data_IF_172407016865
#
_entry.id   IF_172407016865
#
_cell.length_a   1.000
_cell.length_b   1.000
_cell.length_c   1.000
_cell.angle_alpha   90.00
_cell.angle_beta   90.00
_cell.angle_gamma   90.00
#
_symmetry.space_group_name_H-M   'P 1'
#
loop_
_entity.id
_entity.type
_entity.pdbx_description
1 polymer ?
#
# COMPACT_ATOMS: atom_id res chain seq x y z
N UNK A 1 -51.90 -14.23 33.52
CA UNK A 1 -51.11 -12.93 32.78
C UNK A 1 -51.63 -12.71 31.66
N UNK A 2 -52.58 -11.81 31.72
CA UNK A 2 -52.99 -11.33 30.36
C UNK A 2 -52.21 -10.53 29.61
N UNK A 3 -50.65 -10.74 28.29
CA UNK A 3 -50.03 -9.64 28.18
C UNK A 3 -51.08 -8.66 27.21
N UNK A 4 -51.11 -7.85 27.50
CA UNK A 4 -51.72 -6.70 26.77
C UNK A 4 -50.93 -7.06 24.90
N UNK A 5 -51.58 -6.45 24.24
CA UNK A 5 -51.28 -7.03 23.03
C UNK A 5 -50.10 -5.93 22.31
N UNK A 6 -50.49 -4.66 23.02
CA UNK A 6 -49.33 -3.51 22.43
C UNK A 6 -47.83 -3.58 23.56
N UNK A 7 -48.08 -4.66 24.53
CA UNK A 7 -46.39 -5.34 24.89
C UNK A 7 -45.87 -6.12 24.05
N UNK A 8 -45.94 -7.44 23.72
CA UNK A 8 -45.71 -8.00 22.22
C UNK A 8 -45.06 -7.41 21.46
N UNK A 9 -45.89 -6.34 20.73
CA UNK A 9 -45.94 -5.36 19.62
C UNK A 9 -44.25 -4.78 20.12
N UNK A 10 -44.29 -4.03 21.30
CA UNK A 10 -43.04 -3.39 21.50
C UNK A 10 -41.82 -4.42 21.85
N UNK A 11 -42.06 -5.66 22.09
CA UNK A 11 -40.60 -6.86 22.32
C UNK A 11 -40.36 -6.58 21.09
N UNK A 12 -41.36 -6.59 19.95
CA UNK A 12 -40.77 -7.39 18.68
C UNK A 12 -40.31 -6.28 17.78
N UNK A 13 -40.71 -5.65 17.96
CA UNK A 13 -40.07 -3.89 17.67
C UNK A 13 -38.42 -4.02 18.01
N UNK A 14 -38.77 -3.82 19.32
CA UNK A 14 -37.09 -3.65 20.27
C UNK A 14 -36.64 -5.41 19.33
N UNK A 15 -36.62 -6.77 19.03
CA UNK A 15 -36.23 -7.47 19.07
C UNK A 15 -35.68 -7.31 17.29
N UNK A 16 -36.85 -6.62 16.78
CA UNK A 16 -36.32 -6.11 15.35
C UNK A 16 -35.19 -4.79 14.85
N UNK A 17 -35.08 -3.95 16.08
CA UNK A 17 -34.27 -3.20 16.04
C UNK A 17 -32.62 -3.60 16.50
N UNK A 18 -33.02 -4.08 17.39
CA UNK A 18 -31.46 -4.86 17.77
C UNK A 18 -30.93 -5.95 16.53
N UNK A 19 -31.40 -6.60 15.74
CA UNK A 19 -31.09 -7.67 14.34
C UNK A 19 -30.46 -6.46 13.89
N UNK A 20 -31.38 -5.37 13.00
CA UNK A 20 -31.19 -4.63 12.36
C UNK A 20 -29.95 -3.79 12.11
N UNK A 21 -29.92 -3.05 13.88
CA UNK A 21 -28.53 -2.58 14.36
C UNK A 21 -26.95 -3.64 14.12
N UNK A 22 -27.51 -4.96 14.70
CA UNK A 22 -26.27 -5.75 14.12
C UNK A 22 -25.95 -5.88 12.55
N UNK A 23 -27.07 -6.00 11.70
CA UNK A 23 -26.67 -5.95 10.63
C UNK A 23 -26.19 -5.03 9.59
N UNK A 24 -26.71 -4.04 9.96
CA UNK A 24 -25.98 -2.46 9.88
C UNK A 24 -24.43 -2.30 9.88
N UNK A 25 -24.14 -2.84 11.45
CA UNK A 25 -22.65 -2.68 11.61
C UNK A 25 -22.10 -3.65 11.30
N UNK A 26 -22.45 -4.99 10.50
CA UNK A 26 -21.75 -5.86 9.88
C UNK A 26 -21.84 -5.37 8.93
N UNK A 27 -22.23 -4.58 8.30
CA UNK A 27 -22.49 -4.03 6.48
C UNK A 27 -21.32 -3.05 6.23
N UNK A 28 -21.21 -2.51 7.43
CA UNK A 28 -20.38 -1.28 7.39
C UNK A 28 -18.88 -1.96 7.58
N UNK A 29 -18.86 -2.56 8.85
CA UNK A 29 -17.22 -3.38 9.19
C UNK A 29 -16.78 -4.02 7.51
N UNK A 30 -17.92 -5.11 7.02
CA UNK A 30 -17.51 -5.94 6.07
C UNK A 30 -17.22 -4.20 4.87
N UNK A 31 -17.87 -3.78 4.66
CA UNK A 31 -17.14 -2.46 4.10
C UNK A 31 -15.73 -2.02 3.63
N UNK A 32 -15.27 -2.01 5.25
CA UNK A 32 -13.94 -0.91 5.85
C UNK A 32 -13.52 -1.96 5.60
N UNK A 33 -13.41 -3.10 6.01
CA UNK A 33 -12.15 -4.60 5.55
C UNK A 33 -12.04 -4.55 4.10
N UNK A 34 -13.01 -4.78 3.46
CA UNK A 34 -12.57 -4.49 2.06
C UNK A 34 -11.83 -3.66 1.42
N UNK A 35 -12.20 -2.04 1.66
CA UNK A 35 -11.30 -1.37 1.56
C UNK A 35 -10.09 -1.55 1.73
N UNK A 36 -9.56 -1.68 3.23
CA UNK A 36 -8.15 -1.60 3.92
C UNK A 36 -7.67 -2.97 2.72
N UNK A 37 -8.21 -3.85 2.15
CA UNK A 37 -7.72 -5.02 1.84
C UNK A 37 -7.14 -4.87 0.51
N UNK A 38 -7.91 -3.97 0.17
CA UNK A 38 -7.69 -2.66 -1.28
C UNK A 38 -6.23 -1.91 -0.82
N UNK A 39 -5.93 -1.23 -0.04
CA UNK A 39 -5.52 -0.40 0.36
C UNK A 39 -3.48 -1.69 0.63
N UNK A 40 -3.81 -2.28 1.11
CA UNK A 40 -2.87 -3.74 1.47
C UNK A 40 -1.85 -4.23 -0.20
N UNK A 41 -3.30 -4.63 -0.61
CA UNK A 41 -2.92 -4.79 -2.21
C UNK A 41 -2.41 -3.85 -2.56
N UNK A 42 -2.43 -2.85 -3.04
CA UNK A 42 -1.70 -1.37 -3.54
C UNK A 42 -0.61 -0.97 -2.92
N UNK A 43 -0.56 -1.06 -1.84
CA UNK A 43 0.97 -1.08 -0.43
C UNK A 43 1.79 -2.11 -0.83
N UNK A 44 1.69 -3.63 -1.10
CA UNK A 44 2.47 -4.36 -2.36
C UNK A 44 3.16 -4.21 -3.18
N UNK A 45 2.25 -3.38 -4.05
CA UNK A 45 2.35 -2.73 -5.64
C UNK A 45 3.25 -2.21 -5.29
N UNK A 46 3.18 -1.19 -4.57
CA UNK A 46 4.06 -0.27 -4.34
C UNK A 46 5.07 -0.47 -3.77
N UNK A 47 5.72 -1.50 -3.27
CA UNK A 47 6.63 -1.71 -2.48
C UNK A 47 7.58 -2.63 -3.48
N UNK A 48 6.69 -3.81 -4.32
CA UNK A 48 7.54 -4.32 -5.47
C UNK A 48 7.92 -3.39 -6.39
N UNK A 49 7.61 -2.03 -6.90
CA UNK A 49 7.35 -0.66 -7.64
C UNK A 49 9.14 -0.19 -6.78
N UNK A 50 9.06 -0.42 -5.94
CA UNK A 50 10.24 0.78 -4.88
C UNK A 50 11.78 -0.33 -4.71
N UNK A 51 11.05 -1.78 -4.59
CA UNK A 51 12.49 -2.67 -4.88
C UNK A 51 12.67 -3.18 -6.19
N UNK A 52 12.12 -3.10 -7.28
CA UNK A 52 12.82 -2.74 -8.72
C UNK A 52 13.39 -1.52 -8.92
N UNK A 53 13.02 -0.27 -8.45
CA UNK A 53 13.74 0.65 -8.60
C UNK A 53 15.24 0.79 -8.33
N UNK A 54 15.05 0.41 -7.10
CA UNK A 54 16.80 -0.06 -6.19
C UNK A 54 17.49 -1.01 -7.11
N UNK A 55 16.70 -2.19 -7.61
CA UNK A 55 17.61 -3.39 -8.13
C UNK A 55 18.30 -2.55 -9.51
N UNK A 56 16.91 -2.02 -9.95
CA UNK A 56 17.74 -1.03 -11.34
C UNK A 56 19.35 -0.01 -11.00
N UNK A 57 19.37 0.90 -9.98
CA UNK A 57 19.92 1.74 -9.51
C UNK A 57 21.05 0.60 -9.01
N UNK A 58 21.15 -0.50 -8.33
CA UNK A 58 22.16 -1.51 -8.41
C UNK A 58 22.79 -1.64 -9.71
N UNK A 59 21.87 -2.35 -10.39
CA UNK A 59 22.18 -2.40 -11.59
C UNK A 59 23.43 -1.45 -12.49
N UNK A 60 22.59 -0.41 -12.31
CA UNK A 60 23.60 0.77 -13.28
C UNK A 60 24.79 1.50 -12.29
N UNK A 61 25.09 0.96 -11.28
CA UNK A 61 26.41 1.35 -10.27
C UNK A 61 27.20 0.29 -10.87
N UNK A 62 26.90 -0.95 -10.71
CA UNK A 62 27.53 -2.29 -10.77
C UNK A 62 28.26 -2.06 -12.34
N UNK A 63 26.94 -2.02 -13.66
CA UNK A 63 27.43 -2.91 -14.77
C UNK A 63 27.43 -1.21 -15.76
N UNK A 64 26.27 -0.85 -16.10
CA UNK A 64 26.15 0.32 -16.83
C UNK A 64 25.73 1.69 -16.60
N UNK A 65 26.61 2.22 -15.88
CA UNK A 65 26.50 3.89 -14.96
C UNK A 65 25.19 4.85 -16.01
N UNK A 66 25.12 4.62 -17.66
CA UNK A 66 24.96 4.89 -18.68
C UNK A 66 23.16 4.22 -18.79
N UNK A 67 22.83 3.35 -18.11
CA UNK A 67 21.60 2.22 -18.34
C UNK A 67 20.75 3.30 -17.64
N UNK A 68 19.71 3.96 -18.56
CA UNK A 68 18.84 4.80 -18.12
C UNK A 68 17.76 3.89 -17.49
N UNK A 69 17.32 4.60 -16.46
CA UNK A 69 15.85 3.80 -16.23
C UNK A 69 15.36 3.49 -16.92
N UNK A 70 14.55 3.00 -17.06
CA UNK A 70 12.68 2.43 -17.76
C UNK A 70 11.83 3.13 -17.05
N UNK A 71 12.25 4.78 -17.43
CA UNK A 71 10.89 5.82 -17.05
C UNK A 71 9.63 5.21 -17.56
N UNK A 72 9.20 4.36 -16.92
CA UNK A 72 8.55 3.28 -17.37
C UNK A 72 7.92 2.63 -15.93
N UNK A 73 5.68 3.52 -16.58
CA UNK A 73 5.09 2.46 -16.08
C UNK A 73 5.00 1.24 -15.83
N UNK A 74 5.86 0.31 -14.68
CA UNK A 74 5.13 -1.31 -14.59
C UNK A 74 4.13 -1.24 -14.75
N UNK A 75 4.13 -2.81 -15.56
CA UNK A 75 2.66 -3.47 -15.50
C UNK A 75 2.06 -3.53 -14.22
N UNK A 76 0.41 -3.58 -14.05
CA UNK A 76 -0.59 -3.16 -13.25
C UNK A 76 -0.70 -2.13 -12.29
N UNK A 77 -0.69 -1.05 -13.13
CA UNK A 77 -0.61 -0.06 -12.41
C UNK A 77 0.01 0.52 -12.18
N UNK A 78 1.70 -0.03 -11.82
CA UNK A 78 2.45 0.75 -10.94
C UNK A 78 3.60 1.60 -11.37
N UNK A 79 4.13 2.97 -10.39
CA UNK A 79 5.18 3.02 -11.23
C UNK A 79 6.48 2.96 -10.44
N UNK A 80 7.63 2.91 -10.03
CA UNK A 80 8.65 2.65 -9.83
C UNK A 80 9.66 4.40 -11.03
N UNK A 81 11.04 4.74 -10.32
CA UNK A 81 11.49 6.16 -11.26
C UNK A 81 11.78 6.90 -10.17
N UNK A 82 11.13 7.43 -9.20
CA UNK A 82 12.07 8.65 -8.33
C UNK A 82 13.04 7.62 -7.61
N UNK A 83 14.48 7.25 -8.47
CA UNK A 83 15.35 6.86 -8.01
C UNK A 83 16.60 8.16 -7.56
N UNK A 84 16.93 7.89 -6.36
CA UNK A 84 18.09 8.33 -6.30
C UNK A 84 19.11 7.59 -5.73
N UNK A 85 20.60 7.85 -6.25
CA UNK A 85 21.70 7.40 -5.97
C UNK A 85 22.80 8.48 -5.71
N UNK A 86 23.51 7.97 -3.98
CA UNK A 86 24.60 9.04 -3.71
C UNK A 86 25.77 7.92 -3.72
N UNK A 87 26.53 8.05 -4.88
CA UNK A 87 27.67 7.84 -4.98
C UNK A 87 28.89 7.76 -3.87
N UNK A 88 29.47 6.70 -3.10
CA UNK A 88 30.51 7.45 -1.65
C UNK A 88 31.69 8.06 -2.43
N UNK A 89 32.15 9.60 -1.78
CA UNK A 89 33.05 10.57 -2.49
C UNK A 89 34.00 10.40 -2.04
N UNK A 90 33.94 9.43 -0.69
CA UNK A 90 35.43 8.98 -0.20
C UNK A 90 35.82 7.37 -0.01
N UNK A 91 36.69 6.76 0.12
CA UNK A 91 36.87 5.25 0.22
C UNK A 91 36.47 4.95 1.84
N UNK A 92 35.08 3.71 2.26
CA UNK A 92 34.55 3.79 3.20
C UNK A 92 33.39 4.62 3.90
N UNK A 93 33.08 5.68 2.71
CA UNK A 93 31.64 5.79 2.77
C UNK A 93 30.70 4.82 2.05
N UNK A 94 29.67 5.02 2.25
CA UNK A 94 28.30 4.02 2.23
C UNK A 94 27.76 4.41 0.71
N UNK A 95 27.21 3.67 -0.05
CA UNK A 95 26.80 3.85 -1.27
C UNK A 95 24.92 3.10 -0.76
N UNK A 96 24.17 4.66 -0.65
CA UNK A 96 23.26 5.21 -0.68
C UNK A 96 22.05 4.64 -2.24
N UNK A 97 21.54 4.25 -2.69
CA UNK A 97 19.99 4.25 -2.91
C UNK A 97 18.70 4.24 -2.75
N UNK A 98 17.85 5.24 -3.04
CA UNK A 98 17.19 5.55 -2.63
C UNK A 98 15.74 5.13 -4.03
N UNK A 99 14.41 4.42 -3.51
CA UNK A 99 13.60 4.21 -5.01
C UNK A 99 12.23 4.37 -4.28
N UNK A 100 11.62 5.06 -4.75
CA UNK A 100 10.15 5.37 -4.19
C UNK A 100 9.34 4.61 -5.49
N UNK A 101 8.67 4.13 -4.64
CA UNK A 101 7.61 3.28 -5.88
C UNK A 101 5.94 3.80 -5.83
N UNK A 102 4.92 3.54 -6.33
CA UNK A 102 3.62 4.50 -6.11
C UNK A 102 2.33 3.19 -6.40
N UNK A 103 1.43 3.01 -6.41
CA UNK A 103 0.03 2.33 -6.85
C UNK A 103 -1.18 2.99 -6.36
N UNK A 104 -2.15 3.10 -6.95
CA UNK A 104 -2.43 2.58 -8.18
C UNK A 104 -1.65 4.05 -8.73
N UNK A 105 -1.06 3.89 -10.38
CA UNK A 105 -0.46 5.09 -11.02
C UNK A 105 -1.65 5.45 -11.90
N UNK A 106 -2.01 6.31 -12.61
CA UNK A 106 -1.71 7.73 -12.26
C UNK A 106 -2.25 8.14 -11.06
N UNK A 107 -3.48 7.60 -10.33
CA UNK A 107 -3.76 8.18 -9.29
C UNK A 107 -3.22 7.35 -7.58
N UNK A 108 -1.86 8.46 -7.59
CA UNK A 108 -0.73 8.07 -6.53
C UNK A 108 -1.67 8.23 -5.11
N UNK A 109 -2.16 6.96 -4.65
CA UNK A 109 -2.73 6.83 -3.01
C UNK A 109 -1.37 6.30 -2.39
N UNK A 110 -0.98 5.63 -2.86
CA UNK A 110 0.01 4.77 -1.82
C UNK A 110 1.44 5.05 -2.28
N UNK A 111 1.88 5.77 -2.16
CA UNK A 111 4.01 6.29 -1.94
C UNK A 111 4.41 5.41 -0.79
N UNK A 112 5.31 4.50 -1.07
CA UNK A 112 6.21 3.71 -0.71
C UNK A 112 7.87 4.42 -1.07
N UNK A 113 8.70 4.60 0.05
CA UNK A 113 10.06 4.70 -0.52
C UNK A 113 11.04 3.53 0.60
N UNK A 114 12.16 3.40 -0.39
CA UNK A 114 12.93 2.24 0.20
C UNK A 114 14.00 3.06 -0.05
N UNK A 115 15.43 2.72 0.89
CA UNK A 115 16.48 3.01 0.48
C UNK A 115 17.15 1.15 1.12
N UNK A 116 18.06 1.42 0.46
CA UNK A 116 19.85 0.46 0.54
C UNK A 116 20.53 0.95 0.77
N UNK A 117 21.82 0.97 1.65
CA UNK A 117 23.17 1.09 2.12
C UNK A 117 24.27 -0.19 2.18
N UNK A 118 25.14 0.67 0.82
CA UNK A 118 25.82 -0.86 0.78
C UNK A 118 27.29 -0.18 1.21
N UNK A 119 27.65 -1.02 2.72
CA UNK A 119 28.61 -0.38 2.90
C UNK A 119 30.13 -0.39 2.07
N UNK A 120 30.73 0.62 1.70
CA UNK A 120 32.14 0.93 1.35
C UNK A 120 33.42 -0.09 1.97
N UNK A 121 33.68 -1.51 0.96
CA UNK A 121 34.78 -1.54 1.24
C UNK A 121 36.14 -1.14 1.40
#
# INVERSE_FOLDING_TARGET
>A
MKYSHGQIMLLSVLLLSAIFSIVLSLSMSFTTNMQQTRLVGDSVRAFYAADTGIENGLYQYFKDKTATLPAGIMTNYTYCCDVTMREPQLPGEDLKITSTGYSPFPAVSNKLVRSIEVQGF
#
